data_IF_274995328102
#
_entry.id   IF_274995328102
#
_cell.length_a   1.000
_cell.length_b   1.000
_cell.length_c   1.000
_cell.angle_alpha   90.00
_cell.angle_beta   90.00
_cell.angle_gamma   90.00
#
_symmetry.space_group_name_H-M   'P 1'
#
loop_
_entity.id
_entity.type
_entity.pdbx_description
1 polymer ?
#
# COMPACT_ATOMS: atom_id res chain seq x y z
N UNK A 1 -0.03 -55.90 -68.14
CA UNK A 1 0.44 -56.69 -67.00
C UNK A 1 1.75 -56.65 -66.24
N UNK A 2 2.29 -55.76 -65.37
CA UNK A 2 1.77 -55.41 -63.92
C UNK A 2 3.45 -54.73 -63.45
N UNK A 3 2.89 -53.39 -63.24
CA UNK A 3 3.10 -52.63 -62.06
C UNK A 3 4.91 -53.63 -61.04
N UNK A 4 5.34 -52.39 -60.78
CA UNK A 4 5.00 -51.49 -59.61
C UNK A 4 5.91 -52.12 -58.49
N UNK A 5 6.83 -51.67 -58.10
CA UNK A 5 7.24 -52.18 -55.97
C UNK A 5 8.73 -51.63 -56.59
N UNK A 6 9.20 -50.15 -56.14
CA UNK A 6 10.66 -49.74 -55.81
C UNK A 6 10.43 -48.38 -55.57
N UNK A 7 8.76 -47.48 -55.19
CA UNK A 7 8.46 -46.20 -54.73
C UNK A 7 8.42 -46.33 -53.22
N UNK A 8 7.87 -47.53 -52.73
CA UNK A 8 7.36 -47.51 -51.05
C UNK A 8 8.20 -48.07 -50.47
N UNK A 9 9.49 -48.23 -50.17
CA UNK A 9 10.58 -48.61 -49.40
C UNK A 9 11.01 -47.41 -48.98
N UNK A 10 11.19 -46.27 -49.34
CA UNK A 10 11.72 -45.18 -49.38
C UNK A 10 11.10 -43.98 -48.61
N UNK A 11 9.23 -44.21 -49.14
CA UNK A 11 8.09 -43.27 -48.55
C UNK A 11 7.97 -44.20 -47.22
N UNK A 12 7.92 -45.26 -46.88
CA UNK A 12 8.09 -45.53 -45.19
C UNK A 12 9.17 -45.11 -44.29
N UNK A 13 10.04 -45.32 -44.80
CA UNK A 13 11.71 -44.94 -43.79
C UNK A 13 11.62 -43.57 -43.45
N UNK A 14 10.96 -42.63 -44.55
CA UNK A 14 11.14 -41.43 -44.30
C UNK A 14 10.01 -40.79 -43.35
N UNK A 15 9.03 -41.49 -43.61
CA UNK A 15 7.72 -41.47 -42.98
C UNK A 15 8.11 -41.52 -41.58
N UNK A 16 8.71 -43.22 -41.33
CA UNK A 16 8.93 -43.81 -39.93
C UNK A 16 10.23 -42.71 -39.03
N UNK A 17 10.86 -42.42 -39.82
CA UNK A 17 11.86 -40.74 -39.14
C UNK A 17 11.45 -40.29 -38.94
N UNK A 18 10.22 -39.36 -39.53
CA UNK A 18 8.95 -38.45 -39.40
C UNK A 18 8.75 -38.44 -38.38
N UNK A 19 7.95 -39.39 -37.69
CA UNK A 19 7.33 -39.98 -36.56
C UNK A 19 7.86 -39.93 -35.40
N UNK A 20 9.42 -40.63 -35.72
CA UNK A 20 10.46 -40.89 -34.78
C UNK A 20 10.71 -39.74 -34.43
N UNK A 21 10.77 -38.41 -35.61
CA UNK A 21 11.75 -37.12 -34.63
C UNK A 21 10.35 -36.74 -34.08
N UNK A 22 9.00 -36.66 -34.61
CA UNK A 22 7.61 -36.19 -33.91
C UNK A 22 7.68 -37.13 -32.50
N UNK A 23 7.84 -37.96 -32.49
CA UNK A 23 7.57 -38.60 -31.12
C UNK A 23 8.47 -38.05 -30.17
N UNK A 24 9.74 -37.99 -30.23
CA UNK A 24 11.00 -37.41 -29.69
C UNK A 24 10.72 -35.78 -29.48
N UNK A 25 10.89 -35.22 -29.90
CA UNK A 25 9.61 -33.66 -29.90
C UNK A 25 9.07 -33.72 -29.51
N UNK A 26 7.64 -34.53 -28.83
CA UNK A 26 6.31 -34.68 -27.94
C UNK A 26 7.01 -35.63 -27.06
N UNK A 27 8.04 -36.32 -26.57
CA UNK A 27 8.41 -37.05 -25.07
C UNK A 27 9.31 -36.00 -24.42
N UNK A 28 9.67 -35.04 -25.20
CA UNK A 28 10.10 -33.75 -24.41
C UNK A 28 9.28 -32.88 -23.97
N UNK A 29 8.66 -33.54 -23.00
CA UNK A 29 8.05 -32.16 -21.49
C UNK A 29 9.58 -31.62 -21.17
N UNK A 30 9.67 -30.28 -21.30
CA UNK A 30 10.65 -29.52 -20.52
C UNK A 30 10.67 -30.60 -19.37
N UNK A 31 11.52 -31.17 -18.65
CA UNK A 31 11.62 -31.47 -17.28
C UNK A 31 12.19 -30.41 -16.94
N UNK A 32 11.47 -29.21 -16.06
CA UNK A 32 12.27 -28.61 -15.88
C UNK A 32 14.01 -28.60 -14.70
N UNK A 33 14.62 -28.35 -15.40
CA UNK A 33 16.36 -28.72 -14.50
C UNK A 33 15.75 -26.91 -13.42
N UNK A 34 15.67 -27.91 -12.35
CA UNK A 34 15.88 -26.84 -11.02
C UNK A 34 17.34 -27.20 -11.19
N UNK A 35 17.90 -26.52 -12.48
CA UNK A 35 19.70 -26.10 -12.16
C UNK A 35 19.22 -25.29 -10.94
N UNK A 36 19.45 -25.34 -9.93
CA UNK A 36 20.33 -24.11 -8.88
C UNK A 36 21.53 -23.34 -9.66
N UNK A 37 20.60 -22.28 -9.88
CA UNK A 37 21.76 -21.36 -10.45
C UNK A 37 22.30 -20.70 -9.42
N UNK A 38 23.47 -21.30 -9.24
CA UNK A 38 24.61 -21.08 -8.01
C UNK A 38 24.11 -19.52 -7.87
N UNK A 39 23.51 -19.43 -6.37
CA UNK A 39 23.25 -18.37 -5.65
C UNK A 39 24.25 -17.09 -6.00
N UNK A 40 24.44 -16.38 -6.00
CA UNK A 40 25.25 -15.04 -6.72
C UNK A 40 25.99 -14.89 -5.44
N UNK A 41 27.45 -15.19 -5.23
CA UNK A 41 28.01 -14.69 -3.76
C UNK A 41 27.22 -13.44 -3.48
N UNK A 42 27.28 -13.36 -2.33
CA UNK A 42 26.14 -12.27 -1.14
C UNK A 42 27.88 -10.86 -1.40
N UNK A 43 27.52 -10.38 -1.85
CA UNK A 43 28.35 -9.13 -2.09
C UNK A 43 27.50 -8.29 -0.59
N UNK A 44 28.49 -8.86 0.51
CA UNK A 44 27.90 -7.91 1.66
C UNK A 44 27.88 -6.46 1.45
N UNK A 45 26.94 -6.03 0.99
CA UNK A 45 26.62 -4.86 1.11
C UNK A 45 26.22 -4.77 2.66
N UNK A 46 27.10 -3.71 3.51
CA UNK A 46 27.44 -4.02 5.15
C UNK A 46 25.62 -3.61 5.35
N UNK A 47 25.47 -5.00 5.90
CA UNK A 47 23.88 -3.75 6.19
C UNK A 47 23.49 -3.57 7.67
N UNK A 48 23.90 -2.55 7.34
CA UNK A 48 23.79 -1.43 8.31
C UNK A 48 22.54 -1.77 9.40
N UNK A 49 22.77 -1.85 10.84
CA UNK A 49 21.44 -2.27 12.02
C UNK A 49 20.81 -0.40 11.70
N UNK A 50 19.46 -1.00 11.75
CA UNK A 50 18.66 0.19 11.60
C UNK A 50 18.74 -0.25 13.11
N UNK A 51 18.20 1.64 13.45
CA UNK A 51 17.37 1.70 14.98
C UNK A 51 15.81 2.17 14.50
N UNK A 52 15.06 1.23 14.98
CA UNK A 52 13.54 1.12 15.30
C UNK A 52 12.66 0.93 14.02
N UNK A 53 11.27 0.98 14.24
CA UNK A 53 10.51 0.57 13.18
C UNK A 53 11.20 1.60 11.91
N UNK A 54 11.12 2.85 12.45
CA UNK A 54 10.80 4.20 11.23
C UNK A 54 11.94 4.08 10.72
N UNK A 55 13.50 3.64 10.72
CA UNK A 55 14.49 3.42 9.88
C UNK A 55 14.21 2.04 9.31
N UNK A 56 13.31 1.42 9.27
CA UNK A 56 13.25 -0.30 9.06
C UNK A 56 12.35 0.52 7.39
N UNK A 57 11.50 1.44 7.46
CA UNK A 57 10.74 1.43 6.58
C UNK A 57 11.28 2.08 5.47
N UNK A 58 10.70 1.52 4.15
CA UNK A 58 11.86 2.08 3.09
C UNK A 58 12.59 0.91 2.88
N UNK A 59 13.11 1.38 1.50
CA UNK A 59 14.71 0.40 1.01
C UNK A 59 13.97 -0.52 1.07
N UNK A 60 13.18 -1.40 0.33
CA UNK A 60 12.00 -2.52 0.00
C UNK A 60 13.52 -2.86 -1.31
N UNK A 61 13.36 -4.15 -1.58
CA UNK A 61 13.77 -4.60 -2.73
C UNK A 61 12.97 -4.36 -4.23
N UNK A 62 13.39 -4.57 -5.47
CA UNK A 62 13.13 -4.24 -6.75
C UNK A 62 13.40 -6.42 -6.79
N UNK A 63 12.09 -7.02 -6.94
CA UNK A 63 12.07 -8.43 -7.14
C UNK A 63 11.96 -8.71 -9.16
N UNK A 64 12.64 -9.40 -9.95
CA UNK A 64 12.47 -9.51 -10.89
C UNK A 64 11.01 -10.53 -11.10
N UNK A 65 9.93 -10.26 -11.62
CA UNK A 65 9.24 -11.04 -11.69
C UNK A 65 9.05 -12.04 -12.79
N UNK A 66 9.40 -13.35 -12.78
CA UNK A 66 10.33 -14.19 -13.62
C UNK A 66 9.08 -14.50 -14.99
N UNK A 67 8.17 -15.15 -14.00
CA UNK A 67 6.98 -15.94 -14.93
C UNK A 67 6.44 -14.44 -16.18
N UNK A 68 6.85 -13.08 -15.79
CA UNK A 68 6.21 -12.20 -16.68
C UNK A 68 6.77 -11.48 -17.33
N UNK A 69 8.50 -11.37 -17.31
CA UNK A 69 9.61 -11.26 -17.74
C UNK A 69 9.96 -12.13 -18.89
N UNK A 70 9.85 -13.66 -18.77
CA UNK A 70 9.86 -14.09 -19.69
C UNK A 70 8.79 -14.39 -20.71
N UNK A 71 7.45 -13.90 -20.11
CA UNK A 71 6.43 -14.10 -21.51
C UNK A 71 6.76 -13.28 -22.13
N UNK A 72 7.55 -11.80 -21.77
CA UNK A 72 7.27 -10.41 -22.81
C UNK A 72 8.38 -10.48 -23.36
N UNK A 73 9.52 -10.85 -22.84
CA UNK A 73 10.75 -10.56 -23.47
C UNK A 73 11.59 -9.57 -22.32
N UNK A 74 10.71 -8.49 -21.75
CA UNK A 74 10.83 -7.57 -20.78
C UNK A 74 11.57 -8.25 -19.70
N UNK A 75 12.46 -7.17 -18.98
CA UNK A 75 12.74 -7.36 -17.69
C UNK A 75 11.71 -6.57 -16.62
N UNK A 76 10.55 -7.36 -16.06
CA UNK A 76 9.28 -6.59 -15.20
C UNK A 76 9.89 -6.78 -13.54
N UNK A 77 9.84 -5.84 -13.34
CA UNK A 77 10.41 -5.33 -11.57
C UNK A 77 9.11 -5.19 -10.72
N UNK A 78 9.04 -5.58 -9.61
CA UNK A 78 7.72 -5.31 -8.42
C UNK A 78 8.85 -4.66 -7.43
N UNK A 79 8.51 -3.64 -7.01
CA UNK A 79 8.82 -2.84 -5.97
C UNK A 79 8.41 -3.32 -4.44
N UNK A 80 8.98 -4.18 -3.96
CA UNK A 80 7.91 -5.09 -3.15
C UNK A 80 7.58 -4.20 -1.48
N UNK A 81 6.70 -3.32 -1.45
CA UNK A 81 6.02 -2.72 -0.70
C UNK A 81 5.73 -3.52 0.71
N UNK A 82 5.27 -4.47 -0.01
CA UNK A 82 4.58 -5.68 1.34
C UNK A 82 5.18 -5.85 2.50
N UNK A 83 6.97 -5.28 1.95
CA UNK A 83 7.85 -6.10 3.25
C UNK A 83 8.46 -4.84 4.08
N UNK A 84 7.32 -3.77 3.84
CA UNK A 84 7.74 -2.54 4.70
C UNK A 84 7.21 -3.23 6.25
N UNK A 85 7.40 -2.89 7.32
CA UNK A 85 7.16 -3.53 8.64
C UNK A 85 5.54 -3.65 9.20
N UNK A 86 4.82 -2.24 8.65
CA UNK A 86 3.24 -2.33 8.41
C UNK A 86 2.80 -3.21 7.35
N UNK A 87 3.21 -3.57 6.57
CA UNK A 87 3.10 -4.62 5.41
C UNK A 87 2.64 -3.86 4.15
N UNK A 88 2.59 -2.94 3.80
CA UNK A 88 2.60 -1.41 2.56
C UNK A 88 3.28 -0.72 2.30
N UNK A 89 2.86 -0.36 1.29
CA UNK A 89 3.56 1.09 0.44
C UNK A 89 2.98 2.36 1.71
N UNK A 90 2.07 1.98 2.45
CA UNK A 90 1.30 3.01 3.39
C UNK A 90 2.33 3.47 4.38
N UNK A 91 3.21 2.74 4.62
CA UNK A 91 3.99 2.68 5.70
C UNK A 91 4.95 4.05 5.23
N UNK A 92 5.48 4.64 4.38
CA UNK A 92 6.13 5.33 3.83
C UNK A 92 4.90 6.60 4.08
N UNK A 93 4.45 6.85 3.98
CA UNK A 93 3.53 7.88 3.64
C UNK A 93 2.27 7.99 5.39
N UNK A 94 2.42 7.50 6.13
CA UNK A 94 2.58 7.16 7.73
C UNK A 94 3.74 8.08 8.24
N UNK A 95 4.84 7.68 8.24
CA UNK A 95 6.42 8.33 8.55
C UNK A 95 6.30 9.71 7.82
N UNK A 96 5.78 9.81 7.38
CA UNK A 96 6.46 11.41 6.45
C UNK A 96 5.41 12.53 7.12
N UNK A 97 4.23 11.79 7.05
CA UNK A 97 2.68 12.59 7.30
C UNK A 97 2.76 13.04 8.83
N UNK A 98 3.79 12.02 9.79
CA UNK A 98 3.79 11.80 11.25
C UNK A 98 4.97 12.89 11.40
N UNK A 99 6.27 12.60 11.06
CA UNK A 99 7.11 13.55 11.08
C UNK A 99 7.23 15.27 10.51
N UNK A 100 6.81 15.54 9.23
CA UNK A 100 5.94 17.01 8.89
C UNK A 100 4.91 17.44 9.84
N UNK A 101 4.08 16.64 10.32
CA UNK A 101 3.24 17.27 11.06
C UNK A 101 4.01 17.52 12.99
N UNK A 102 4.80 16.85 13.43
CA UNK A 102 5.39 17.04 14.51
C UNK A 102 6.55 17.94 14.25
N UNK A 103 7.60 18.66 12.92
CA UNK A 103 8.11 19.08 12.54
C UNK A 103 7.71 20.37 12.28
N UNK A 104 6.43 20.83 12.53
CA UNK A 104 5.66 21.64 11.92
C UNK A 104 4.65 22.74 13.19
N UNK A 105 4.88 21.49 14.43
CA UNK A 105 4.32 21.51 15.35
C UNK A 105 2.58 21.67 15.09
N UNK A 106 2.18 20.98 13.62
CA UNK A 106 0.25 20.82 13.95
C UNK A 106 0.20 19.33 14.78
N UNK A 107 1.44 18.60 15.16
CA UNK A 107 0.78 17.89 16.28
C UNK A 107 1.95 17.97 17.10
N UNK A 108 1.57 17.34 18.54
CA UNK A 108 3.01 17.30 19.47
C UNK A 108 3.21 15.93 20.10
N UNK A 109 4.24 15.55 20.69
CA UNK A 109 4.29 14.37 21.24
C UNK A 109 3.53 13.77 22.61
N UNK A 110 2.95 12.53 22.16
CA UNK A 110 1.75 12.10 23.11
C UNK A 110 0.22 12.69 22.83
N UNK A 111 0.52 13.24 21.49
CA UNK A 111 -1.11 13.96 20.60
C UNK A 111 -1.34 12.77 19.66
N UNK A 112 -2.95 12.66 19.22
CA UNK A 112 -3.18 11.76 18.37
C UNK A 112 -3.58 11.60 17.22
N UNK A 113 -2.76 11.15 16.14
CA UNK A 113 -3.42 11.06 14.74
C UNK A 113 -4.42 10.07 14.75
N UNK A 114 -5.15 11.33 13.99
CA UNK A 114 -6.71 10.55 13.55
C UNK A 114 -6.95 10.23 11.72
N UNK A 115 -7.16 9.21 11.01
CA UNK A 115 -7.13 8.92 10.02
C UNK A 115 -8.72 8.36 9.70
N UNK A 116 -9.78 8.97 8.02
CA UNK A 116 -10.79 8.01 8.29
C UNK A 116 -10.62 7.13 7.29
N UNK A 117 -9.90 5.33 7.73
CA UNK A 117 -9.66 4.83 6.74
C UNK A 117 -9.95 3.34 7.32
N UNK A 118 -10.62 2.36 6.53
CA UNK A 118 -10.61 0.69 6.71
C UNK A 118 -9.27 0.33 5.97
N UNK A 119 -8.60 0.90 5.42
CA UNK A 119 -7.34 0.11 4.62
C UNK A 119 -6.16 0.37 4.96
N UNK A 120 -5.06 0.23 4.21
CA UNK A 120 -3.69 0.08 4.28
C UNK A 120 -2.90 1.36 5.30
N UNK A 121 -3.66 2.62 4.75
CA UNK A 121 -3.11 3.73 5.56
C UNK A 121 -3.66 3.85 7.04
N UNK A 122 -4.70 3.09 7.66
CA UNK A 122 -5.17 3.33 9.10
C UNK A 122 -3.62 1.92 9.63
N UNK A 123 -3.90 0.69 9.00
CA UNK A 123 -3.09 -0.10 9.90
C UNK A 123 -1.35 0.38 9.47
N UNK A 124 -0.97 0.94 8.53
CA UNK A 124 0.70 2.00 8.92
C UNK A 124 0.70 2.80 9.90
N UNK A 125 -0.67 4.37 9.83
CA UNK A 125 -0.74 4.90 11.14
C UNK A 125 -0.54 4.37 12.43
N UNK A 126 -1.54 2.96 12.80
CA UNK A 126 -1.36 2.65 13.93
C UNK A 126 -0.04 1.77 14.17
N UNK A 127 0.54 1.13 13.08
CA UNK A 127 2.11 0.80 13.29
C UNK A 127 3.19 1.54 14.02
N UNK A 128 3.12 2.98 12.86
CA UNK A 128 3.78 3.85 12.84
C UNK A 128 4.09 5.28 14.08
N UNK A 129 2.53 5.41 14.67
CA UNK A 129 2.49 6.45 15.36
C UNK A 129 3.04 5.52 16.68
N UNK A 130 3.04 4.83 17.55
CA UNK A 130 3.68 5.02 18.35
C UNK A 130 5.37 4.43 18.50
N UNK A 131 5.95 4.57 17.10
CA UNK A 131 7.22 4.69 17.27
C UNK A 131 7.62 6.15 17.34
N UNK A 132 6.74 7.27 17.24
CA UNK A 132 6.80 8.51 16.99
C UNK A 132 6.47 9.14 18.86
N UNK A 133 5.90 8.33 19.96
CA UNK A 133 5.27 8.33 20.94
C UNK A 133 4.28 9.24 20.87
N UNK A 134 3.98 9.13 19.38
CA UNK A 134 2.09 9.57 19.11
C UNK A 134 0.93 8.26 19.17
N UNK A 135 0.04 9.00 19.55
CA UNK A 135 -1.62 7.84 19.77
C UNK A 135 -1.97 7.74 18.36
N UNK A 136 -3.01 6.66 18.12
CA UNK A 136 -3.59 6.60 16.71
C UNK A 136 -5.30 6.37 16.95
N UNK A 137 -5.97 7.12 16.48
CA UNK A 137 -7.24 7.02 16.38
C UNK A 137 -7.80 6.67 14.91
N UNK A 138 -8.90 5.72 14.33
CA UNK A 138 -9.10 5.63 12.91
C UNK A 138 -10.68 5.25 13.27
N UNK A 139 -11.00 5.93 12.43
CA UNK A 139 -12.51 5.89 12.33
C UNK A 139 -12.79 5.22 11.17
N UNK A 140 -13.76 3.92 10.96
CA UNK A 140 -14.23 2.95 9.68
C UNK A 140 -15.63 2.67 9.43
N UNK A 141 -15.93 2.74 8.03
CA UNK A 141 -17.60 2.66 8.10
C UNK A 141 -17.67 1.18 8.94
N UNK A 142 -18.91 0.53 9.45
CA UNK A 142 -19.45 -0.62 10.62
C UNK A 142 -19.15 -1.99 9.43
N UNK A 143 -19.86 -1.56 8.17
CA UNK A 143 -19.63 -2.34 7.28
C UNK A 143 -18.21 -3.36 6.70
N UNK A 144 -17.38 -2.60 7.12
CA UNK A 144 -15.91 -2.88 6.85
C UNK A 144 -15.89 -4.00 7.48
N UNK A 145 -15.00 -5.07 7.22
CA UNK A 145 -14.50 -6.34 7.46
C UNK A 145 -14.40 -6.54 9.19
N UNK A 146 -14.74 -7.31 9.71
CA UNK A 146 -14.33 -7.49 11.13
C UNK A 146 -12.65 -7.45 11.25
N UNK A 147 -12.09 -8.05 10.57
CA UNK A 147 -10.50 -8.46 10.60
C UNK A 147 -10.12 -6.97 10.67
N UNK A 148 -9.82 -6.13 9.96
CA UNK A 148 -9.44 -5.01 9.48
C UNK A 148 -9.60 -4.06 10.87
N UNK A 149 -10.88 -4.03 11.73
CA UNK A 149 -10.64 -3.10 12.56
C UNK A 149 -9.64 -3.93 13.76
N UNK A 150 -10.34 -5.25 14.10
CA UNK A 150 -9.26 -6.24 14.78
C UNK A 150 -7.87 -6.02 14.91
N UNK A 151 -7.45 -5.84 13.70
CA UNK A 151 -5.57 -5.71 13.17
C UNK A 151 -5.50 -4.29 13.20
N UNK A 152 -6.42 -3.11 13.47
CA UNK A 152 -6.11 -2.15 13.99
C UNK A 152 -5.80 -1.80 15.40
N UNK A 153 -6.69 -2.46 15.98
CA UNK A 153 -6.89 -2.30 17.33
C UNK A 153 -5.79 -3.62 18.39
N UNK A 154 -5.15 -4.02 17.69
CA UNK A 154 -4.19 -5.03 17.56
C UNK A 154 -2.89 -4.28 17.54
N UNK A 155 -2.54 -3.21 16.91
CA UNK A 155 -1.27 -2.58 16.80
C UNK A 155 -1.82 -1.39 17.92
N UNK A 156 -3.00 -1.21 18.68
CA UNK A 156 -3.43 -0.29 20.00
C UNK A 156 -3.52 0.70 19.36
N UNK A 157 -4.13 0.93 18.33
CA UNK A 157 -4.90 2.18 17.97
C UNK A 157 -6.53 1.78 17.98
N UNK A 158 -7.34 2.78 18.43
CA UNK A 158 -8.53 3.12 18.74
C UNK A 158 -9.38 3.25 17.43
N UNK A 159 -10.57 2.33 16.99
CA UNK A 159 -11.21 2.16 16.45
C UNK A 159 -12.87 2.89 16.88
N UNK A 160 -13.28 3.87 15.70
CA UNK A 160 -14.45 3.45 15.68
C UNK A 160 -15.17 3.60 14.71
N UNK A 161 -16.29 2.50 14.99
CA UNK A 161 -17.57 2.17 13.63
C UNK A 161 -18.53 3.16 13.67
N UNK A 162 -18.31 3.25 12.11
CA UNK A 162 -19.83 4.60 11.81
C UNK A 162 -20.68 4.23 10.95
N UNK A 163 -21.48 4.41 10.51
CA UNK A 163 -22.51 4.01 9.64
C UNK A 163 -22.08 4.47 8.33
N UNK A 164 -22.46 3.45 7.09
CA UNK A 164 -21.60 4.37 6.02
C UNK A 164 -22.73 5.16 5.34
N UNK A 165 -22.12 6.35 4.78
CA UNK A 165 -22.90 7.44 4.62
C UNK A 165 -22.44 8.07 3.01
N UNK A 166 -22.52 8.43 1.71
CA UNK A 166 -21.93 9.54 1.37
C UNK A 166 -20.74 10.32 2.01
N UNK A 167 -20.08 10.45 0.87
CA UNK A 167 -18.94 11.73 1.24
C UNK A 167 -19.23 12.92 1.43
N UNK A 168 -20.47 13.08 1.04
CA UNK A 168 -20.86 14.65 1.25
C UNK A 168 -21.34 14.91 2.54
N UNK A 169 -21.93 14.03 3.03
CA UNK A 169 -22.34 14.06 3.98
C UNK A 169 -21.63 13.88 5.66
N UNK A 170 -22.36 14.78 6.33
CA UNK A 170 -21.26 15.12 7.58
C UNK A 170 -20.80 14.14 8.55
N UNK A 171 -21.38 12.79 8.87
CA UNK A 171 -21.24 11.75 9.51
C UNK A 171 -20.37 10.71 8.12
N UNK A 172 -20.15 10.98 7.27
CA UNK A 172 -18.79 10.02 6.72
C UNK A 172 -17.62 10.18 7.70
N UNK A 173 -17.11 8.88 7.62
CA UNK A 173 -15.69 8.44 8.53
C UNK A 173 -14.74 9.31 8.72
N UNK A 174 -14.66 10.16 6.99
CA UNK A 174 -13.67 11.39 6.96
C UNK A 174 -13.76 11.53 7.38
N UNK A 175 -15.04 12.47 7.61
CA UNK A 175 -15.50 14.06 8.46
C UNK A 175 -15.74 13.88 9.63
N UNK A 176 -15.79 13.00 10.33
CA UNK A 176 -15.58 12.01 11.60
C UNK A 176 -14.07 12.41 12.27
N UNK A 177 -13.63 11.45 11.36
CA UNK A 177 -11.96 11.92 11.41
C UNK A 177 -11.46 12.99 12.28
N UNK A 178 -11.66 13.96 10.84
CA UNK A 178 -10.97 15.46 10.93
C UNK A 178 -12.05 16.13 11.82
N UNK A 179 -12.98 15.99 12.74
CA UNK A 179 -13.68 16.55 13.70
C UNK A 179 -12.83 15.80 14.81
N UNK A 180 -12.50 14.77 14.78
CA UNK A 180 -11.81 14.22 16.38
C UNK A 180 -10.53 14.75 16.26
N UNK A 181 -9.98 14.98 15.38
CA UNK A 181 -8.76 16.07 15.48
C UNK A 181 -8.91 16.92 16.67
N UNK A 182 -9.93 17.69 15.69
CA UNK A 182 -10.60 19.56 15.97
C UNK A 182 -11.47 19.41 17.46
N UNK A 183 -11.91 18.59 17.70
CA UNK A 183 -11.83 17.85 19.46
C UNK A 183 -11.22 18.04 20.15
N UNK A 184 -10.06 16.78 19.97
CA UNK A 184 -8.59 16.78 20.56
C UNK A 184 -7.73 18.11 21.07
N UNK A 185 -8.13 18.78 20.19
CA UNK A 185 -7.31 20.41 20.10
C UNK A 185 -7.89 21.10 20.92
N UNK A 186 -9.28 21.09 21.16
CA UNK A 186 -10.01 21.98 21.88
C UNK A 186 -9.94 21.79 22.86
N UNK A 187 -9.68 20.26 23.59
CA UNK A 187 -9.33 19.50 24.84
C UNK A 187 -8.13 20.06 25.39
N UNK A 188 -7.37 20.12 25.14
CA UNK A 188 -5.88 20.07 25.06
C UNK A 188 -5.08 21.63 25.47
N UNK A 189 -6.31 23.08 24.63
CA UNK A 189 -6.19 23.90 24.37
C UNK A 189 -7.07 24.15 26.21
N UNK A 190 -7.96 23.06 26.77
CA UNK A 190 -8.97 23.74 27.77
C UNK A 190 -8.10 23.46 29.03
N UNK A 191 -7.06 22.32 28.90
CA UNK A 191 -6.25 21.63 29.67
C UNK A 191 -5.15 22.51 29.67
N UNK A 192 -4.88 23.49 29.09
CA UNK A 192 -3.28 23.94 29.31
C UNK A 192 -3.87 25.47 30.08
N UNK A 193 -5.15 26.06 29.42
CA UNK A 193 -5.94 27.30 30.23
C UNK A 193 -6.16 26.97 32.01
N UNK A 194 -6.95 25.71 31.90
CA UNK A 194 -6.81 25.02 33.47
C UNK A 194 -5.72 25.08 34.24
N UNK A 195 -4.42 24.49 33.77
CA UNK A 195 -3.26 24.31 34.47
C UNK A 195 -2.80 25.75 34.87
N UNK A 196 -2.77 26.73 33.77
CA UNK A 196 -2.20 27.94 33.83
C UNK A 196 -2.99 28.74 35.00
N UNK A 197 -4.23 28.44 35.06
CA UNK A 197 -5.36 29.34 35.97
C UNK A 197 -4.67 28.45 37.52
N UNK A 198 -4.76 27.05 37.65
CA UNK A 198 -4.17 26.73 38.67
C UNK A 198 -2.83 26.96 39.16
N UNK A 199 -2.08 27.10 38.27
CA UNK A 199 -0.71 27.54 38.71
C UNK A 199 -0.37 29.23 38.70
N UNK A 200 -1.41 29.87 38.58
CA UNK A 200 -1.35 31.61 38.33
C UNK A 200 -1.94 31.22 40.00
N UNK A 201 -3.39 30.40 40.70
CA UNK A 201 -3.99 30.76 41.60
C UNK A 201 -3.00 30.12 43.01
N UNK A 202 -1.93 29.19 42.74
CA UNK A 202 -0.99 28.54 43.45
C UNK A 202 0.32 29.45 43.78
N UNK A 203 0.37 30.88 43.04
CA UNK A 203 1.24 31.93 43.00
C UNK A 203 0.67 32.63 43.77
N UNK A 204 -1.12 32.52 43.81
CA UNK A 204 -1.01 34.12 44.45
C UNK A 204 -1.34 33.58 46.06
N UNK A 205 -1.41 32.26 46.33
CA UNK A 205 -1.91 31.70 47.81
C UNK A 205 -0.20 31.17 48.49
N UNK A 206 0.94 31.82 47.79
CA UNK A 206 2.27 31.76 48.61
C UNK A 206 2.64 32.91 48.64
N UNK A 207 2.31 33.52 49.62
CA UNK A 207 2.77 35.02 50.09
C UNK A 207 2.52 34.85 51.82
N UNK A 208 2.18 34.00 52.55
CA UNK A 208 1.90 33.77 53.90
C UNK A 208 1.89 32.82 54.70
N UNK A 209 1.85 31.75 54.22
CA UNK A 209 1.74 30.42 54.91
C UNK A 209 3.40 29.31 54.85
N UNK A 210 4.03 29.63 53.77
CA UNK A 210 5.54 28.58 53.60
C UNK A 210 6.62 28.53 54.71
N UNK A 211 6.75 29.25 56.13
CA UNK A 211 7.46 29.43 57.41
C UNK A 211 7.49 28.34 58.28
N UNK A 212 6.27 27.69 58.87
CA UNK A 212 6.00 26.78 59.60
C UNK A 212 5.83 25.19 59.38
N UNK A 213 5.88 24.58 58.30
CA UNK A 213 5.72 23.24 58.01
C UNK A 213 6.89 22.48 57.74
N UNK A 214 8.09 23.30 57.16
CA UNK A 214 9.17 22.55 56.99
C UNK A 214 10.30 21.99 58.00
N UNK A 215 9.64 21.86 59.20
CA UNK A 215 10.93 21.74 60.38
C UNK A 215 10.26 20.64 60.96
N UNK A 216 9.22 19.66 60.53
CA UNK A 216 8.47 18.58 61.37
C UNK A 216 8.60 17.14 60.46
N UNK A 217 9.09 16.66 59.20
CA UNK A 217 9.33 15.13 58.59
C UNK A 217 10.56 15.44 58.77
N UNK A 218 11.63 15.16 58.83
CA UNK A 218 13.00 15.51 58.80
C UNK A 218 13.38 13.84 59.21
N UNK A 219 12.56 13.32 59.32
CA UNK A 219 13.10 11.70 60.31
C UNK A 219 11.61 10.76 60.20
N UNK A 220 12.28 9.68 59.05
CA UNK A 220 11.71 8.14 58.66
C UNK A 220 11.55 8.38 57.56
N UNK A 221 12.43 7.79 56.52
CA UNK A 221 12.29 6.23 56.97
C UNK A 221 13.68 5.44 55.41
N UNK A 222 14.53 4.99 55.88
CA UNK A 222 15.18 4.42 55.37
C UNK A 222 14.76 2.97 54.68
N UNK A 223 14.96 2.40 53.51
CA UNK A 223 15.17 1.24 52.77
C UNK A 223 13.79 1.46 51.53
N UNK A 224 14.58 1.38 50.01
CA UNK A 224 14.14 0.05 49.53
C UNK A 224 14.94 0.50 48.28
N UNK A 225 15.62 -0.15 47.54
CA UNK A 225 16.36 -0.09 46.58
C UNK A 225 15.56 -0.15 45.24
N UNK A 226 16.26 0.06 44.29
CA UNK A 226 15.57 0.79 42.92
C UNK A 226 15.22 -0.56 42.30
N UNK A 227 14.12 -1.10 42.04
CA UNK A 227 13.46 -1.71 40.92
C UNK A 227 12.87 -1.33 39.20
N UNK A 228 13.71 -1.70 38.44
CA UNK A 228 13.42 -1.55 37.21
C UNK A 228 11.87 -1.35 37.06
N UNK A 229 11.31 -0.66 37.07
CA UNK A 229 10.18 -0.34 36.53
C UNK A 229 9.58 0.19 35.13
N UNK A 230 9.38 -1.28 34.56
CA UNK A 230 8.95 -1.08 33.22
C UNK A 230 7.77 -0.21 32.99
N UNK A 231 8.00 0.55 32.09
CA UNK A 231 6.31 1.60 31.81
C UNK A 231 5.91 0.81 30.70
N UNK A 232 5.12 -0.06 30.82
CA UNK A 232 4.02 -1.03 30.03
C UNK A 232 2.81 0.14 30.02
N UNK A 233 2.79 0.73 28.82
CA UNK A 233 1.38 1.31 28.34
C UNK A 233 -0.19 0.71 28.84
N UNK A 234 -0.76 1.06 28.98
CA UNK A 234 -2.31 0.69 29.56
C UNK A 234 -2.60 0.38 28.64
N UNK A 235 -2.91 -0.91 28.12
CA UNK A 235 -4.05 -1.24 26.85
C UNK A 235 -5.36 -1.41 28.33
N UNK A 236 -6.16 -0.57 27.42
CA UNK A 236 -7.62 -0.39 27.59
C UNK A 236 -8.73 0.73 26.98
N UNK A 237 -9.45 0.74 26.50
CA UNK A 237 -10.41 1.38 26.24
C UNK A 237 -11.28 2.43 24.94
N UNK A 238 -12.22 2.47 24.77
CA UNK A 238 -12.82 3.01 23.71
C UNK A 238 -12.31 4.59 23.52
N UNK A 239 -12.21 5.19 22.40
CA UNK A 239 -11.60 6.40 22.50
C UNK A 239 -11.99 7.19 23.52
N UNK A 240 -11.26 7.22 24.31
CA UNK A 240 -11.82 8.39 25.62
C UNK A 240 -10.74 9.65 25.60
N UNK A 241 -11.25 10.60 24.65
CA UNK A 241 -10.76 11.94 25.07
C UNK A 241 -10.63 12.45 26.43
N UNK A 242 -11.15 12.22 27.16
CA UNK A 242 -10.93 12.53 28.67
C UNK A 242 -9.90 12.37 29.32
N UNK A 243 -8.77 11.73 29.01
CA UNK A 243 -7.44 11.33 29.31
C UNK A 243 -6.34 12.52 28.41
N UNK A 244 -5.42 12.93 29.71
CA UNK A 244 -4.46 13.95 28.86
C UNK A 244 -4.24 14.26 27.79
N UNK A 245 -5.22 15.15 27.20
CA UNK A 245 -5.56 15.26 25.27
C UNK A 245 -4.18 16.01 25.57
N UNK A 246 -3.00 15.72 24.34
CA UNK A 246 -2.28 16.55 23.63
C UNK A 246 -2.05 17.08 22.31
N UNK A 247 -3.52 16.86 21.83
CA UNK A 247 -4.02 17.89 20.43
C UNK A 247 -4.19 16.67 19.61
N UNK A 248 -4.61 16.70 18.57
CA UNK A 248 -5.30 15.92 17.59
C UNK A 248 -4.79 16.21 16.49
N UNK A 249 -3.97 15.74 15.32
CA UNK A 249 -3.75 15.64 14.24
C UNK A 249 -4.49 15.60 12.56
N UNK A 250 -5.35 15.47 12.06
CA UNK A 250 -5.94 14.64 11.03
C UNK A 250 -5.13 14.53 9.57
N UNK A 251 -4.38 13.14 9.61
CA UNK A 251 -3.67 12.80 8.26
C UNK A 251 -4.23 13.07 7.17
N UNK A 252 -4.98 12.86 6.71
CA UNK A 252 -5.86 13.52 5.37
C UNK A 252 -5.14 13.24 4.26
N UNK A 253 -4.99 11.41 4.21
CA UNK A 253 -4.12 10.99 3.25
C UNK A 253 -4.14 11.29 2.04
N UNK A 254 -5.66 11.73 1.55
CA UNK A 254 -5.60 12.06 -0.25
C UNK A 254 -5.37 13.77 -0.37
N UNK A 255 -5.48 14.37 0.65
CA UNK A 255 -5.11 16.07 0.41
C UNK A 255 -3.51 16.44 1.07
N UNK A 256 -3.38 15.96 2.19
CA UNK A 256 -1.99 15.88 2.05
C UNK A 256 -0.92 15.38 1.21
N UNK A 257 0.28 16.58 1.25
CA UNK A 257 1.07 16.59 0.34
C UNK A 257 2.77 15.53 0.83
N UNK A 258 2.96 15.12 1.81
CA UNK A 258 3.64 14.55 2.50
C UNK A 258 3.15 13.32 1.66
N UNK A 259 2.11 12.68 1.46
CA UNK A 259 2.31 11.34 0.67
C UNK A 259 3.31 11.60 -0.62
N UNK A 260 3.01 12.51 -1.73
CA UNK A 260 3.68 12.77 -2.28
C UNK A 260 4.96 12.70 -2.29
N UNK A 261 5.37 13.64 -1.09
CA UNK A 261 6.80 13.62 -1.05
C UNK A 261 6.92 12.61 -0.50
N UNK A 262 6.94 11.82 0.20
CA UNK A 262 7.47 10.21 0.65
C UNK A 262 7.55 9.45 -0.33
N UNK A 263 7.63 9.71 -1.82
CA UNK A 263 7.53 8.98 -2.89
C UNK A 263 8.18 9.25 -3.50
N UNK A 264 8.41 11.05 -3.32
CA UNK A 264 9.28 11.42 -4.25
C UNK A 264 10.67 11.52 -4.09
N UNK A 265 11.24 11.62 -2.33
CA UNK A 265 12.09 11.51 -1.88
C UNK A 265 12.35 10.68 -1.47
N UNK A 266 12.06 9.10 -1.02
CA UNK A 266 12.22 8.25 -0.96
C UNK A 266 11.89 7.19 -2.14
N UNK A 267 11.19 6.82 -2.67
CA UNK A 267 10.68 5.34 -3.39
C UNK A 267 10.89 5.56 -5.18
N UNK A 268 10.66 6.85 -5.66
CA UNK A 268 11.60 7.19 -6.88
C UNK A 268 13.03 6.65 -7.17
N UNK A 269 13.65 7.85 -6.08
CA UNK A 269 15.29 7.61 -6.13
C UNK A 269 15.89 6.15 -5.64
N UNK A 270 14.68 5.19 -4.68
CA UNK A 270 14.85 3.82 -4.54
C UNK A 270 15.50 2.77 -5.94
N UNK A 271 14.21 3.41 -6.66
CA UNK A 271 13.97 2.80 -7.88
C UNK A 271 14.54 3.35 -9.23
N UNK A 272 15.26 4.45 -9.14
CA UNK A 272 16.44 4.67 -9.77
C UNK A 272 17.65 4.35 -9.59
N UNK A 273 18.06 4.27 -8.18
CA UNK A 273 19.29 3.27 -7.38
C UNK A 273 19.31 2.14 -8.31
N UNK A 274 18.56 1.55 -7.60
CA UNK A 274 18.25 -0.24 -8.33
C UNK A 274 18.14 -0.55 -9.54
N UNK A 275 17.78 -0.05 -10.25
CA UNK A 275 17.92 -0.09 -11.71
C UNK A 275 19.05 0.86 -12.17
N UNK A 276 19.82 1.23 -11.44
CA UNK A 276 20.90 1.66 -12.01
C UNK A 276 20.88 2.49 -13.46
N UNK A 277 19.85 3.35 -13.64
CA UNK A 277 19.13 3.94 -14.83
C UNK A 277 18.89 3.20 -16.04
N UNK A 278 18.76 2.02 -16.04
CA UNK A 278 18.16 1.12 -17.28
C UNK A 278 16.92 0.94 -17.14
N UNK A 279 16.35 1.71 -16.71
CA UNK A 279 14.93 1.61 -16.33
C UNK A 279 14.06 2.64 -17.71
N UNK A 280 13.09 2.15 -18.44
CA UNK A 280 12.55 2.51 -19.59
C UNK A 280 11.18 2.73 -18.92
N UNK A 281 10.07 2.22 -18.59
CA UNK A 281 8.96 2.37 -17.89
C UNK A 281 8.55 2.43 -16.52
N UNK A 282 7.67 3.29 -15.74
CA UNK A 282 6.96 2.63 -14.64
C UNK A 282 5.27 3.08 -14.59
N UNK A 283 5.20 2.03 -13.72
CA UNK A 283 3.34 1.62 -13.58
C UNK A 283 2.84 1.61 -12.62
N UNK A 284 1.68 2.44 -12.22
CA UNK A 284 1.12 2.14 -10.76
C UNK A 284 -0.37 2.80 -10.97
N UNK A 285 -1.15 2.15 -9.97
CA UNK A 285 -2.58 2.31 -9.79
C UNK A 285 -2.16 3.08 -8.81
N UNK A 286 -3.52 3.91 -8.80
CA UNK A 286 -3.60 5.18 -7.92
C UNK A 286 -5.14 5.29 -7.43
N UNK A 287 -5.08 5.34 -6.31
CA UNK A 287 -5.64 5.86 -4.95
C UNK A 287 -6.10 7.39 -4.61
N UNK A 288 -4.59 7.45 -4.06
CA UNK A 288 -4.53 9.02 -3.33
C UNK A 288 -3.57 9.77 -4.27
N UNK A 289 -2.84 8.72 -5.21
CA UNK A 289 -2.11 9.49 -6.29
C UNK A 289 -0.89 9.79 -5.54
N UNK A 290 -0.56 9.91 -4.49
CA UNK A 290 0.97 9.69 -4.18
C UNK A 290 1.96 9.25 -4.40
N UNK A 291 1.91 7.72 -4.41
CA UNK A 291 2.75 6.83 -5.12
C UNK A 291 2.82 7.21 -6.26
N UNK A 292 2.38 6.86 -7.48
CA UNK A 292 2.18 7.25 -8.55
C UNK A 292 3.18 8.74 -8.99
N UNK A 293 2.46 9.79 -8.50
CA UNK A 293 2.76 11.29 -8.57
C UNK A 293 4.42 11.33 -8.46
N UNK A 294 4.65 10.61 -7.03
CA UNK A 294 6.05 11.21 -6.51
C UNK A 294 6.99 10.34 -7.26
N UNK A 295 6.90 8.90 -7.22
CA UNK A 295 7.87 8.46 -8.14
C UNK A 295 7.47 8.90 -9.66
N UNK A 296 6.73 9.36 -10.45
CA UNK A 296 6.97 9.73 -11.93
C UNK A 296 7.56 11.09 -12.09
N UNK A 297 7.06 11.90 -11.14
CA UNK A 297 8.32 13.73 -11.19
C UNK A 297 9.51 12.98 -10.81
N UNK A 298 10.11 12.53 -9.53
CA UNK A 298 11.21 11.83 -9.72
C UNK A 298 12.20 11.35 -10.62
N UNK A 299 11.75 10.27 -11.52
CA UNK A 299 12.04 9.83 -12.61
C UNK A 299 12.36 10.52 -13.75
N UNK A 300 11.17 11.07 -13.90
CA UNK A 300 11.15 12.26 -15.17
C UNK A 300 12.21 13.77 -14.59
N UNK A 301 12.51 13.86 -13.66
CA UNK A 301 13.68 14.48 -13.60
C UNK A 301 14.91 14.06 -13.59
N UNK A 302 15.17 12.92 -13.07
CA UNK A 302 16.42 12.38 -13.84
C UNK A 302 16.74 11.74 -15.02
N UNK A 303 15.45 11.56 -15.88
CA UNK A 303 15.32 10.85 -17.29
C UNK A 303 14.19 10.91 -17.88
N UNK A 304 14.01 12.47 -18.69
CA UNK A 304 12.49 12.51 -19.28
C UNK A 304 12.06 11.70 -20.40
N UNK A 305 12.79 10.68 -20.59
CA UNK A 305 12.89 10.02 -21.82
C UNK A 305 11.94 8.51 -20.86
N UNK A 306 11.55 8.20 -19.56
CA UNK A 306 11.23 7.48 -19.28
C UNK A 306 9.86 7.71 -19.02
N UNK A 307 9.00 6.51 -19.31
CA UNK A 307 7.48 6.82 -19.69
C UNK A 307 6.79 6.10 -18.39
N UNK A 308 6.09 6.80 -18.20
CA UNK A 308 5.01 7.23 -16.21
C UNK A 308 4.08 6.64 -17.10
N UNK A 309 3.02 5.42 -16.69
CA UNK A 309 1.76 5.44 -17.06
C UNK A 309 0.98 4.71 -15.37
N UNK A 310 -0.51 5.31 -15.77
CA UNK A 310 -1.50 4.96 -14.97
C UNK A 310 -2.02 3.76 -15.00
N UNK A 311 -2.38 2.81 -14.28
CA UNK A 311 -3.11 2.05 -14.60
C UNK A 311 -4.46 2.29 -13.62
N UNK A 312 -5.71 1.52 -14.04
CA UNK A 312 -6.86 2.00 -13.29
C UNK A 312 -7.59 1.16 -13.77
N UNK A 313 -8.43 0.78 -12.27
CA UNK A 313 -9.29 0.08 -12.13
C UNK A 313 -10.95 0.34 -12.88
N UNK A 314 -11.91 -0.58 -13.19
CA UNK A 314 -13.15 -0.33 -13.41
C UNK A 314 -13.77 0.91 -12.37
N UNK A 315 -14.69 1.69 -12.54
CA UNK A 315 -15.57 2.67 -12.38
C UNK A 315 -14.55 4.05 -11.57
N UNK A 316 -13.35 3.85 -11.84
CA UNK A 316 -12.28 5.24 -11.41
C UNK A 316 -12.39 6.19 -12.64
N UNK A 317 -12.56 7.49 -12.68
CA UNK A 317 -11.99 8.38 -13.63
C UNK A 317 -11.20 8.69 -13.64
N UNK A 318 -10.05 8.43 -13.40
CA UNK A 318 -8.59 8.59 -13.50
C UNK A 318 -8.41 8.31 -14.76
N UNK A 319 -8.41 7.44 -15.34
CA UNK A 319 -8.13 6.53 -17.19
C UNK A 319 -8.74 7.70 -17.82
N UNK A 320 -9.66 8.31 -17.84
CA UNK A 320 -10.48 9.33 -18.31
C UNK A 320 -9.59 11.06 -18.31
N UNK A 321 -9.22 10.87 -17.02
CA UNK A 321 -8.49 12.16 -16.91
C UNK A 321 -7.20 12.62 -18.06
N UNK A 322 -6.66 11.65 -17.60
CA UNK A 322 -5.40 11.41 -17.92
C UNK A 322 -5.40 11.09 -19.46
N UNK A 323 -6.21 10.68 -20.45
CA UNK A 323 -6.59 10.03 -21.36
C UNK A 323 -7.33 11.47 -22.75
N UNK A 324 -8.33 12.02 -21.58
CA UNK A 324 -9.11 12.62 -22.58
C UNK A 324 -9.15 14.45 -21.85
N UNK A 325 -8.46 14.64 -20.08
CA UNK A 325 -9.02 15.38 -19.39
C UNK A 325 -10.54 15.68 -18.87
N UNK A 326 -10.99 14.86 -18.58
CA UNK A 326 -12.62 14.65 -18.21
C UNK A 326 -12.78 13.03 -16.83
N UNK A 327 -13.17 13.58 -15.81
CA UNK A 327 -13.39 12.59 -14.87
C UNK A 327 -15.04 12.32 -15.18
N UNK A 328 -15.14 11.31 -16.07
CA UNK A 328 -16.19 10.77 -16.18
C UNK A 328 -16.16 9.25 -17.04
N UNK A 329 -16.78 8.39 -16.19
CA UNK A 329 -16.40 7.14 -16.96
C UNK A 329 -18.25 6.61 -17.50
N UNK A 330 -18.33 6.12 -17.93
CA UNK A 330 -19.61 5.09 -19.03
C UNK A 330 -20.60 4.82 -17.63
N UNK A 331 -19.98 3.83 -16.70
CA UNK A 331 -20.85 3.66 -15.75
C UNK A 331 -21.19 4.61 -14.83
N UNK A 332 -21.07 5.80 -15.04
CA UNK A 332 -21.46 6.99 -14.37
C UNK A 332 -22.80 7.43 -15.26
N UNK A 333 -22.77 6.72 -16.18
CA UNK A 333 -24.43 7.24 -17.27
C UNK A 333 -25.54 6.94 -16.86
N UNK A 334 -26.21 7.45 -16.49
CA UNK A 334 -27.63 7.75 -15.78
C UNK A 334 -28.37 7.20 -16.20
N UNK A 335 -28.81 5.85 -15.21
CA UNK A 335 -29.95 4.65 -15.47
C UNK A 335 -29.52 3.49 -15.09
N UNK A 336 -28.64 3.19 -13.95
CA UNK A 336 -29.12 1.56 -13.02
C UNK A 336 -27.80 2.47 -11.88
N UNK A 337 -28.67 2.82 -11.17
CA UNK A 337 -28.54 2.95 -9.69
C UNK A 337 -28.51 1.85 -9.21
N UNK A 338 -27.23 1.18 -9.09
CA UNK A 338 -26.46 0.36 -8.14
C UNK A 338 -26.46 1.22 -6.67
N UNK A 339 -26.51 -0.12 -5.26
CA UNK A 339 -26.39 0.89 -4.47
C UNK A 339 -24.87 1.36 -4.05
N UNK A 340 -23.63 0.63 -4.89
CA UNK A 340 -22.29 1.11 -5.09
C UNK A 340 -22.52 0.94 -6.72
N UNK A 341 -21.90 2.74 -7.36
CA UNK A 341 -22.53 2.20 -8.55
C UNK A 341 -20.88 1.45 -9.63
N UNK A 342 -19.91 1.24 -8.95
CA UNK A 342 -18.94 0.59 -8.91
C UNK A 342 -18.39 -0.33 -8.08
N UNK A 343 -18.91 -1.45 -7.89
CA UNK A 343 -18.34 -2.81 -7.10
C UNK A 343 -17.28 -3.42 -7.53
N UNK A 344 -16.21 -2.80 -7.81
CA UNK A 344 -14.89 -3.66 -7.88
C UNK A 344 -14.23 -3.94 -6.75
N UNK A 345 -13.54 -5.02 -6.80
CA UNK A 345 -13.64 -6.26 -5.52
C UNK A 345 -12.02 -5.76 -5.06
N UNK A 346 -11.25 -5.02 -6.22
CA UNK A 346 -9.79 -4.19 -5.71
C UNK A 346 -10.00 -3.02 -4.97
N UNK A 347 -9.11 -3.31 -3.99
CA UNK A 347 -9.45 -3.02 -2.87
C UNK A 347 -7.74 -1.32 -3.03
N UNK A 348 -8.05 -0.42 -2.59
CA UNK A 348 -7.01 0.90 -2.32
C UNK A 348 -6.22 1.43 -3.77
N UNK A 349 -7.04 1.00 -4.37
CA UNK A 349 -6.95 2.05 -6.19
C UNK A 349 -8.39 2.33 -6.37
N UNK A 350 -8.16 3.46 -7.11
CA UNK A 350 -9.46 3.76 -8.01
C UNK A 350 -10.45 5.03 -7.00
N UNK A 351 -10.65 6.28 -7.95
CA UNK A 351 -11.06 7.45 -7.35
C UNK A 351 -12.42 8.20 -8.57
N UNK A 352 -13.21 8.78 -8.11
CA UNK A 352 -13.97 9.79 -9.02
C UNK A 352 -13.58 10.82 -8.75
N UNK A 353 -12.31 11.35 -8.03
CA UNK A 353 -12.05 12.87 -8.19
C UNK A 353 -10.36 13.17 -8.13
N UNK A 354 -10.36 13.89 -8.34
CA UNK A 354 -8.66 14.43 -8.44
C UNK A 354 -8.10 15.06 -7.30
N UNK A 355 -6.78 14.43 -7.00
CA UNK A 355 -6.93 14.58 -5.61
C UNK A 355 -5.60 15.44 -5.55
N UNK A 356 -4.85 16.36 -4.74
CA UNK A 356 -3.51 17.18 -4.59
C UNK A 356 -2.60 16.53 -4.86
N UNK A 357 -2.62 15.16 -4.63
CA UNK A 357 -1.32 14.30 -4.89
C UNK A 357 -1.01 13.70 -6.23
N UNK A 358 -2.33 13.55 -6.98
CA UNK A 358 -2.66 13.06 -8.20
C UNK A 358 -2.15 14.04 -9.16
N UNK A 359 -2.79 15.21 -8.97
CA UNK A 359 -2.17 16.53 -9.41
C UNK A 359 -0.83 17.14 -9.83
N UNK A 360 0.37 16.59 -9.24
CA UNK A 360 1.58 16.44 -9.03
C UNK A 360 1.84 15.50 -10.51
N UNK A 361 1.39 14.12 -10.75
CA UNK A 361 1.75 13.23 -11.45
C UNK A 361 2.15 13.36 -13.15
N UNK A 362 3.16 13.20 -13.38
CA UNK A 362 3.23 13.24 -14.49
C UNK A 362 3.26 12.26 -15.87
N UNK A 363 2.32 11.91 -16.31
CA UNK A 363 1.84 10.58 -16.84
C UNK A 363 2.20 10.88 -18.23
N UNK A 364 2.66 9.53 -19.12
CA UNK A 364 2.68 9.44 -20.69
C UNK A 364 1.26 9.02 -21.32
N UNK A 365 0.43 8.69 -19.93
CA UNK A 365 -0.85 7.60 -20.94
C UNK A 365 -0.92 6.66 -19.43
N UNK A 366 -2.38 5.84 -19.88
CA UNK A 366 -3.02 5.61 -19.23
C UNK A 366 -3.52 3.61 -19.69
N UNK A 367 -3.41 2.77 -18.84
CA UNK A 367 -4.51 1.89 -19.45
C UNK A 367 -5.79 1.02 -18.14
N UNK A 368 -6.95 0.40 -18.67
CA UNK A 368 -7.50 0.12 -17.55
C UNK A 368 -7.64 -1.68 -17.57
N UNK A 369 -7.69 -1.71 -16.13
CA UNK A 369 -8.09 -2.94 -15.71
C UNK A 369 -9.11 -3.82 -15.36
N UNK A 370 -9.15 -4.75 -15.37
CA UNK A 370 -10.67 -5.26 -15.05
C UNK A 370 -10.41 -6.64 -13.43
N UNK A 371 -11.56 -6.53 -12.65
CA UNK A 371 -11.43 -7.34 -11.86
C UNK A 371 -11.22 -8.81 -12.24
N UNK A 372 -11.62 -9.21 -13.90
CA UNK A 372 -11.37 -10.60 -13.64
C UNK A 372 -9.27 -10.45 -14.16
N UNK A 373 -9.20 -9.40 -14.78
CA UNK A 373 -7.55 -9.93 -14.53
C UNK A 373 -6.69 -9.64 -13.35
N UNK A 374 -7.78 -8.55 -12.99
CA UNK A 374 -6.67 -8.62 -11.29
C UNK A 374 -6.47 -10.04 -10.56
N UNK A 375 -7.70 -10.69 -10.41
CA UNK A 375 -7.96 -12.03 -10.11
C UNK A 375 -6.63 -13.03 -10.51
N UNK A 376 -7.40 -13.13 -11.93
CA UNK A 376 -6.21 -14.01 -13.07
C UNK A 376 -4.72 -13.72 -12.65
N UNK A 377 -4.43 -12.54 -12.51
CA UNK A 377 -2.72 -12.01 -12.20
C UNK A 377 -2.76 -12.58 -11.18
N UNK A 378 -3.09 -12.41 -9.73
CA UNK A 378 -2.82 -12.84 -8.62
C UNK A 378 -2.70 -14.53 -8.25
N UNK A 379 -3.60 -15.32 -8.98
CA UNK A 379 -2.85 -16.89 -9.23
C UNK A 379 -2.33 -16.86 -9.89
N UNK A 380 -1.85 -16.44 -11.17
CA UNK A 380 -0.68 -16.23 -12.26
C UNK A 380 0.70 -16.28 -11.54
N UNK A 381 0.80 -15.15 -10.41
CA UNK A 381 2.24 -14.71 -9.71
C UNK A 381 2.04 -15.70 -8.62
N UNK A 382 1.17 -16.42 -7.98
CA UNK A 382 1.11 -17.32 -6.94
C UNK A 382 1.80 -18.52 -7.49
N UNK A 383 1.15 -19.05 -8.56
CA UNK A 383 1.38 -20.65 -8.83
C UNK A 383 2.96 -20.59 -9.82
N UNK A 384 3.52 -19.29 -10.58
CA UNK A 384 4.52 -19.06 -11.34
C UNK A 384 5.71 -18.30 -10.94
N UNK A 385 5.65 -17.67 -9.68
CA UNK A 385 6.51 -17.32 -8.90
C UNK A 385 6.70 -17.44 -7.40
N UNK A 386 5.41 -17.64 -6.74
CA UNK A 386 5.21 -17.64 -5.37
C UNK A 386 4.89 -16.14 -4.59
N UNK A 387 4.60 -15.48 -5.41
CA UNK A 387 3.68 -14.08 -4.94
C UNK A 387 2.66 -13.91 -4.55
N UNK A 388 2.47 -13.86 -3.39
CA UNK A 388 1.37 -13.35 -2.67
C UNK A 388 0.69 -12.15 -2.19
N UNK A 389 0.38 -11.30 -3.21
CA UNK A 389 0.06 -10.22 -3.61
C UNK A 389 -1.52 -9.73 -3.32
N UNK A 390 -1.71 -8.88 -2.89
CA UNK A 390 -2.69 -8.01 -2.86
C UNK A 390 -3.64 -7.57 -4.03
N UNK A 391 -4.94 -7.04 -4.12
CA UNK A 391 -5.54 -7.04 -5.84
C UNK A 391 -4.95 -5.78 -5.88
N UNK A 392 -4.43 -4.76 -5.58
CA UNK A 392 -3.66 -3.18 -6.61
C UNK A 392 -2.22 -4.18 -6.70
N UNK A 393 -1.33 -4.56 -6.29
CA UNK A 393 -0.60 -5.42 -6.71
C UNK A 393 -0.59 -6.10 -7.79
N UNK A 394 -1.65 -6.96 -8.09
CA UNK A 394 -2.05 -7.50 -9.33
C UNK A 394 -2.85 -6.95 -10.18
N UNK A 395 -3.27 -6.02 -10.48
CA UNK A 395 -3.97 -4.66 -11.04
C UNK A 395 -2.53 -4.03 -11.51
N UNK A 396 -1.86 -4.00 -11.15
CA UNK A 396 -0.03 -3.04 -11.25
C UNK A 396 0.59 -4.13 -12.28
N UNK A 397 0.81 -5.57 -11.76
CA UNK A 397 1.24 -6.61 -12.73
C UNK A 397 0.36 -6.54 -14.19
N UNK A 398 -0.76 -6.83 -13.93
CA UNK A 398 -1.67 -6.09 -15.71
C UNK A 398 -1.06 -5.29 -16.46
N UNK A 399 -1.02 -3.97 -15.80
CA UNK A 399 -0.25 -2.98 -16.28
C UNK A 399 1.19 -2.93 -16.87
N UNK A 400 1.97 -3.55 -16.09
CA UNK A 400 3.27 -4.35 -16.46
C UNK A 400 3.60 -4.90 -17.81
N UNK A 401 2.53 -5.86 -17.39
CA UNK A 401 2.47 -6.34 -19.19
C UNK A 401 2.07 -6.13 -20.60
N UNK A 402 1.08 -5.07 -20.23
CA UNK A 402 0.27 -4.13 -21.17
C UNK A 402 1.67 -3.13 -21.58
N UNK A 403 2.13 -2.57 -20.88
CA UNK A 403 3.28 -1.62 -21.00
C UNK A 403 4.76 -2.42 -21.58
N UNK A 404 4.75 -3.62 -21.34
CA UNK A 404 6.03 -4.28 -21.98
C UNK A 404 5.67 -4.68 -23.14
N UNK A 405 3.94 -4.95 -23.71
CA UNK A 405 3.66 -5.71 -25.08
C UNK A 405 3.91 -4.53 -26.12
N UNK A 406 3.53 -2.94 -25.17
CA UNK A 406 3.65 -2.11 -26.23
C UNK A 406 4.81 -1.43 -26.70
N UNK A 407 5.93 -1.84 -25.65
CA UNK A 407 7.31 -1.16 -25.64
C UNK A 407 7.60 -2.37 -26.76
N UNK A 408 7.68 -3.50 -26.13
CA UNK A 408 8.42 -4.84 -26.92
C UNK A 408 9.72 -5.19 -26.13
N UNK A 409 10.41 -6.28 -26.54
CA UNK A 409 11.38 -6.93 -26.05
C UNK A 409 12.63 -6.24 -25.65
N UNK A 410 12.90 -6.44 -24.38
CA UNK A 410 14.57 -5.73 -24.10
C UNK A 410 14.48 -4.58 -23.49
N UNK A 411 12.93 -4.10 -22.60
CA UNK A 411 12.99 -2.95 -22.20
C UNK A 411 12.72 -3.38 -20.38
N UNK A 412 13.36 -2.59 -20.12
CA UNK A 412 12.93 -2.84 -18.12
C UNK A 412 11.56 -1.70 -17.95
N UNK A 413 10.85 -2.19 -16.86
CA UNK A 413 9.34 -1.88 -16.27
C UNK A 413 9.45 -2.33 -15.05
N UNK A 414 9.29 -0.89 -14.38
CA UNK A 414 9.13 -1.49 -12.94
C UNK A 414 7.62 -1.15 -12.38
N UNK A 415 7.06 -1.68 -11.25
CA UNK A 415 6.02 -1.57 -11.18
C UNK A 415 5.66 -1.92 -9.54
N UNK A 416 4.73 -1.50 -8.74
CA UNK A 416 4.55 -1.58 -6.88
C UNK A 416 3.59 -2.20 -6.92
N UNK A 417 4.28 -3.26 -5.52
CA UNK A 417 3.46 -4.75 -4.99
C UNK A 417 3.49 -3.88 -3.91
N UNK A 418 2.25 -3.19 -4.05
CA UNK A 418 1.38 -2.19 -2.64
C UNK A 418 1.79 -3.00 -1.40
N UNK A 419 0.61 -4.48 -1.71
CA UNK A 419 0.69 -5.27 -0.12
C UNK A 419 0.50 -6.43 -0.02
N UNK A 420 0.85 -7.13 0.94
CA UNK A 420 0.47 -8.92 0.14
C UNK A 420 -0.71 -9.38 0.68
N UNK A 421 -1.50 -10.42 -0.05
CA UNK A 421 -2.70 -11.08 -0.01
C UNK A 421 -3.03 -11.24 1.24
N UNK A 422 -2.32 -11.24 2.10
CA UNK A 422 -2.93 -11.67 3.56
C UNK A 422 -3.97 -10.87 4.33
N UNK A 423 -4.10 -9.71 3.68
CA UNK A 423 -5.06 -8.75 3.86
C UNK A 423 -6.37 -8.78 3.39
N UNK A 424 -6.67 -9.60 2.29
CA UNK A 424 -7.52 -9.93 1.32
C UNK A 424 -8.08 -10.83 1.17
N UNK A 425 -8.01 -12.05 2.12
CA UNK A 425 -8.65 -13.46 2.56
C UNK A 425 -10.04 -13.29 2.55
N UNK A 426 -10.79 -12.66 2.91
CA UNK A 426 -12.13 -12.22 3.45
C UNK A 426 -13.00 -12.30 1.58
N UNK A 427 -12.18 -11.72 1.03
CA UNK A 427 -12.66 -11.10 -0.23
C UNK A 427 -11.85 -11.70 -1.93
N UNK A 428 -10.69 -10.83 -1.77
CA UNK A 428 -9.99 -11.43 -3.38
C UNK A 428 -9.41 -12.44 -3.33
N UNK A 429 -9.12 -13.33 -1.91
CA UNK A 429 -8.81 -14.61 -2.17
C UNK A 429 -9.53 -15.48 -1.74
N UNK A 430 -11.12 -15.08 -1.52
CA UNK A 430 -11.98 -16.34 -0.88
C UNK A 430 -12.54 -16.52 -2.09
N UNK A 431 -12.47 -17.94 -2.38
CA UNK A 431 -13.24 -18.90 -3.74
C UNK A 431 -14.89 -18.51 -3.64
N UNK A 432 -15.42 -18.65 -2.40
CA UNK A 432 -17.32 -18.46 -2.73
C UNK A 432 -17.09 -17.12 -3.04
N UNK A 433 -16.46 -16.21 -2.31
CA UNK A 433 -16.95 -14.56 -2.75
C UNK A 433 -16.64 -14.12 -4.05
N UNK A 434 -15.89 -15.03 -4.80
CA UNK A 434 -15.01 -14.85 -6.04
C UNK A 434 -16.41 -15.32 -7.01
N UNK A 435 -16.60 -16.84 -6.37
CA UNK A 435 -17.69 -17.59 -6.91
C UNK A 435 -19.22 -16.21 -7.02
N UNK A 436 -19.90 -15.96 -5.78
CA UNK A 436 -20.61 -15.31 -6.26
C UNK A 436 -20.85 -14.04 -7.15
N UNK A 437 -19.48 -13.65 -7.39
CA UNK A 437 -19.58 -12.11 -8.18
C UNK A 437 -19.17 -12.69 -9.27
N UNK A 438 -19.10 -13.95 -10.00
CA UNK A 438 -18.64 -14.51 -11.18
C UNK A 438 -17.46 -14.18 -11.85
N UNK A 439 -16.48 -14.70 -10.57
CA UNK A 439 -15.01 -14.12 -10.51
C UNK A 439 -14.11 -15.61 -10.37
N UNK A 440 -14.21 -16.72 -10.53
CA UNK A 440 -13.95 -17.88 -10.14
C UNK A 440 -12.60 -17.91 -11.02
N UNK A 441 -11.04 -17.96 -10.54
CA UNK A 441 -10.16 -18.00 -11.51
C UNK A 441 -10.50 -19.67 -12.75
N UNK A 442 -9.89 -18.87 -13.90
CA UNK A 442 -9.90 -19.97 -14.63
C UNK A 442 -8.74 -20.44 -15.59
N UNK A 443 -7.96 -19.20 -15.95
CA UNK A 443 -6.54 -19.25 -16.74
C UNK A 443 -5.62 -20.23 -16.37
N UNK A 444 -5.03 -20.33 -17.10
CA UNK A 444 -3.76 -21.63 -17.13
C UNK A 444 -2.48 -20.81 -17.20
N UNK A 445 -2.37 -19.60 -18.05
CA UNK A 445 -1.58 -19.01 -18.46
C UNK A 445 -2.07 -17.06 -18.24
N UNK A 446 -1.24 -16.27 -19.55
CA UNK A 446 -1.61 -14.94 -19.06
C UNK A 446 -2.70 -14.93 -20.66
N UNK A 447 -3.55 -15.62 -21.12
CA UNK A 447 -4.29 -15.39 -22.22
C UNK A 447 -5.43 -14.86 -21.58
N UNK A 448 -5.19 -14.71 -20.60
CA UNK A 448 -6.83 -13.68 -19.90
C UNK A 448 -6.44 -12.00 -20.51
N UNK A 449 -5.41 -11.72 -20.75
CA UNK A 449 -4.61 -10.50 -20.99
C UNK A 449 -5.47 -10.15 -22.55
N UNK A 450 -5.86 -11.57 -22.92
CA UNK A 450 -5.83 -11.27 -24.95
C UNK A 450 -7.47 -11.18 -25.50
N UNK A 451 -8.27 -11.13 -24.25
CA UNK A 451 -9.36 -10.91 -24.18
C UNK A 451 -9.55 -9.85 -24.31
#
# INVERSE_FOLDING_TARGET
MAAATAAGAAAAAAAVSLIACYIIFRSSTPKVPWARTARPSRTSGRRTRRRGLVEAIGNTPLIRINSLSDATGCEILGKAEFLNPGGSVKDRVAVKIIEEALESGDLSYGGTVTEGSAGSTAISLATVAPAYGCRCHVVIPDDAAIEKSQIIEALGATVERVRPVSITHRDHFVNIARRRALEANKLAAAQRESNETQTNGLAHVNSRDKLETMQRESKKTQNNDPAHGSTGMPHRGKYDPSSDSKGGFFADQFENMANYRAHYEWTGPEIWEQTKGSLHAFIAAAGTGGTIAGVSCYLKEKNRNIKCFLMDPPGSGLFNKVTRGVMYTKEEAEGKRLKNPFDTITEGIGINRVTRNFMMAELDGAYRGTDREAVEMSRFLLKNDGLFVGSSSAMNCVGAVRVARDLGPGHTIVTILCDSGMRHLSKFFNDQYLADHGLTPTATGLEFLDK
#
